data_IF_813602570234
#
_entry.id   IF_813602570234
#
_cell.length_a   1.000
_cell.length_b   1.000
_cell.length_c   1.000
_cell.angle_alpha   90.00
_cell.angle_beta   90.00
_cell.angle_gamma   90.00
#
_symmetry.space_group_name_H-M   'P 1'
#
loop_
_entity.id
_entity.type
_entity.pdbx_description
1 polymer ?
#
# COMPACT_ATOMS: atom_id res chain seq x y z
N UNK A 1 -48.47 2.63 -16.66
CA UNK A 1 -48.39 2.11 -15.92
C UNK A 1 -47.31 0.79 -16.23
N UNK A 2 -46.30 0.82 -15.40
CA UNK A 2 -45.07 0.14 -15.34
C UNK A 2 -44.99 -0.42 -13.55
N UNK A 3 -44.61 -1.67 -13.97
CA UNK A 3 -44.65 -2.42 -12.40
C UNK A 3 -42.99 -2.63 -12.36
N UNK A 4 -42.27 -2.42 -11.26
CA UNK A 4 -41.13 -2.76 -11.02
C UNK A 4 -40.74 -4.16 -10.50
N UNK A 5 -39.85 -4.70 -11.19
CA UNK A 5 -39.74 -6.22 -11.22
C UNK A 5 -38.52 -6.46 -10.03
N UNK A 6 -39.38 -7.32 -9.62
CA UNK A 6 -38.65 -7.30 -7.76
C UNK A 6 -37.49 -8.71 -8.63
N UNK A 7 -36.10 -8.94 -8.22
CA UNK A 7 -35.43 -9.88 -8.45
C UNK A 7 -35.01 -10.37 -6.63
N UNK A 8 -35.48 -11.31 -6.25
CA UNK A 8 -35.74 -12.58 -5.41
C UNK A 8 -34.06 -13.13 -5.45
N UNK A 9 -33.09 -12.42 -4.22
CA UNK A 9 -32.16 -13.26 -3.63
C UNK A 9 -32.64 -14.81 -2.89
N UNK A 10 -32.66 -15.70 -3.88
CA UNK A 10 -32.32 -17.05 -2.72
C UNK A 10 -31.29 -17.50 -2.24
N UNK A 11 -31.38 -18.38 -0.83
CA UNK A 11 -30.59 -18.58 0.10
C UNK A 11 -29.55 -19.56 -0.30
N UNK A 12 -28.13 -19.03 -0.30
CA UNK A 12 -27.35 -20.83 -0.45
C UNK A 12 -26.87 -21.23 1.23
N UNK A 13 -27.93 -22.58 1.27
CA UNK A 13 -27.64 -23.10 2.11
C UNK A 13 -26.22 -24.19 2.14
N UNK A 14 -25.43 -23.82 2.53
CA UNK A 14 -24.37 -24.50 2.84
C UNK A 14 -24.20 -25.85 4.10
N UNK A 15 -23.86 -26.71 4.28
CA UNK A 15 -24.17 -27.88 5.24
C UNK A 15 -22.79 -27.83 6.18
N UNK A 16 -23.19 -27.74 7.70
CA UNK A 16 -22.18 -28.02 8.22
C UNK A 16 -21.72 -29.17 8.33
N UNK A 17 -19.90 -29.23 8.57
CA UNK A 17 -19.43 -30.29 9.45
C UNK A 17 -18.73 -29.16 10.59
N UNK A 18 -18.96 -29.75 11.76
CA UNK A 18 -18.23 -29.84 12.88
C UNK A 18 -16.94 -30.24 12.76
N UNK A 19 -16.15 -29.63 13.43
CA UNK A 19 -14.69 -30.59 13.39
C UNK A 19 -13.75 -30.11 14.47
N UNK A 20 -13.84 -29.66 15.28
CA UNK A 20 -13.12 -28.96 16.39
C UNK A 20 -11.78 -30.23 16.60
N UNK A 21 -10.75 -29.58 15.70
CA UNK A 21 -10.13 -30.65 16.14
C UNK A 21 -8.91 -30.20 17.29
N UNK A 22 -9.69 -31.08 17.85
CA UNK A 22 -8.85 -30.93 19.37
C UNK A 22 -7.26 -31.57 19.30
N UNK A 23 -6.47 -30.54 19.87
CA UNK A 23 -4.80 -30.80 19.83
C UNK A 23 -4.36 -32.06 20.76
N UNK A 24 -4.57 -33.13 20.87
CA UNK A 24 -4.16 -34.04 21.42
C UNK A 24 -2.51 -33.84 21.46
N UNK A 25 -2.00 -33.61 22.84
CA UNK A 25 -0.69 -33.49 22.95
C UNK A 25 0.04 -34.68 23.08
N UNK A 26 0.73 -35.62 21.63
CA UNK A 26 1.20 -37.09 22.44
C UNK A 26 2.63 -36.27 22.93
N UNK A 27 3.28 -36.86 24.40
CA UNK A 27 4.90 -36.36 24.79
C UNK A 27 5.67 -37.44 23.48
N UNK A 28 6.38 -36.66 23.15
CA UNK A 28 7.40 -37.14 22.31
C UNK A 28 8.60 -36.83 23.47
N UNK A 29 8.73 -37.96 24.02
CA UNK A 29 10.37 -38.26 24.36
C UNK A 29 10.82 -38.14 23.16
N UNK A 30 12.30 -37.39 23.14
CA UNK A 30 13.62 -37.97 22.95
C UNK A 30 14.62 -36.69 22.85
N UNK A 31 15.26 -37.32 23.67
CA UNK A 31 16.79 -37.26 24.04
C UNK A 31 17.84 -36.07 23.74
N UNK A 32 18.31 -35.32 24.08
CA UNK A 32 19.43 -34.80 24.22
C UNK A 32 20.41 -34.95 22.97
N UNK A 33 20.05 -34.09 22.23
CA UNK A 33 21.47 -33.71 20.68
C UNK A 33 22.17 -32.86 21.00
N UNK A 34 23.18 -33.02 21.78
CA UNK A 34 24.08 -31.92 22.03
C UNK A 34 24.81 -32.19 20.67
N UNK A 35 24.24 -30.55 19.73
CA UNK A 35 25.20 -29.97 18.52
C UNK A 35 26.06 -29.21 19.38
N UNK A 36 27.10 -29.51 19.31
CA UNK A 36 28.70 -29.25 19.70
C UNK A 36 28.74 -27.88 18.53
N UNK A 37 28.32 -27.01 18.87
CA UNK A 37 28.78 -25.63 17.82
C UNK A 37 30.64 -26.02 17.68
N UNK A 38 31.15 -26.39 17.07
CA UNK A 38 32.54 -25.68 16.73
C UNK A 38 32.71 -24.13 16.18
N UNK A 39 33.52 -23.04 17.28
CA UNK A 39 33.60 -21.90 16.82
C UNK A 39 34.08 -21.69 15.39
N UNK A 40 33.31 -20.86 14.85
CA UNK A 40 33.95 -19.64 14.06
C UNK A 40 32.82 -17.97 13.90
N UNK A 41 33.98 -17.29 14.91
CA UNK A 41 33.11 -16.12 15.47
C UNK A 41 32.50 -15.38 14.65
N UNK A 42 30.97 -15.98 14.95
CA UNK A 42 30.53 -14.33 14.31
C UNK A 42 30.22 -13.69 15.78
N UNK A 43 30.68 -12.49 15.55
CA UNK A 43 30.24 -11.48 16.64
C UNK A 43 28.97 -11.31 17.67
N UNK A 44 28.86 -11.85 18.65
CA UNK A 44 27.88 -12.12 19.34
C UNK A 44 27.37 -10.74 19.90
N UNK A 45 26.74 -9.94 18.66
CA UNK A 45 25.38 -8.76 18.59
C UNK A 45 24.22 -9.48 19.31
N UNK A 46 24.18 -9.93 20.56
CA UNK A 46 22.71 -10.02 20.96
C UNK A 46 21.49 -10.04 19.96
N UNK A 47 21.33 -11.22 19.77
CA UNK A 47 20.38 -11.66 18.48
C UNK A 47 19.05 -11.01 19.33
N UNK A 48 18.67 -9.90 18.77
CA UNK A 48 17.06 -9.57 18.72
C UNK A 48 16.23 -10.50 18.55
N UNK A 49 15.55 -11.17 19.71
CA UNK A 49 14.39 -12.23 19.58
C UNK A 49 13.30 -11.43 18.75
N UNK A 50 13.24 -12.85 17.33
CA UNK A 50 12.65 -12.63 16.03
C UNK A 50 13.71 -12.40 14.66
N UNK A 51 14.95 -12.12 14.87
CA UNK A 51 15.92 -12.30 13.97
C UNK A 51 15.98 -13.47 13.29
N UNK A 52 15.77 -13.98 11.60
CA UNK A 52 15.57 -14.36 11.34
C UNK A 52 17.26 -15.03 11.40
N UNK A 53 17.86 -16.42 11.49
CA UNK A 53 18.82 -16.66 11.57
C UNK A 53 19.91 -16.87 10.08
N UNK A 54 20.79 -16.04 10.26
CA UNK A 54 21.53 -16.22 8.65
C UNK A 54 22.18 -17.86 8.22
N UNK A 55 21.74 -18.04 7.78
CA UNK A 55 22.12 -19.18 6.84
C UNK A 55 23.62 -18.77 5.96
N UNK A 56 25.18 -18.89 6.68
CA UNK A 56 26.01 -18.12 6.00
C UNK A 56 26.84 -19.68 5.06
N UNK A 57 26.29 -20.60 5.04
CA UNK A 57 26.77 -22.58 4.61
C UNK A 57 26.20 -22.19 3.27
N UNK A 58 27.10 -23.15 2.37
CA UNK A 58 26.47 -23.98 1.37
C UNK A 58 25.20 -24.62 1.18
N UNK A 59 24.06 -24.01 0.51
CA UNK A 59 22.76 -24.94 0.79
C UNK A 59 22.67 -25.88 -0.15
N UNK A 60 23.96 -26.08 -1.24
CA UNK A 60 23.90 -27.88 -1.80
C UNK A 60 24.66 -28.40 -0.81
N UNK A 61 25.65 -27.90 0.43
CA UNK A 61 26.84 -28.92 0.81
C UNK A 61 25.98 -30.49 1.53
N UNK A 62 26.92 -31.32 0.74
CA UNK A 62 27.06 -32.71 0.82
C UNK A 62 26.58 -33.54 2.06
N UNK A 63 26.96 -32.89 3.35
CA UNK A 63 26.49 -33.31 4.44
C UNK A 63 24.52 -32.66 5.32
N UNK A 64 24.53 -31.97 4.31
CA UNK A 64 23.14 -31.73 4.51
C UNK A 64 21.71 -32.52 4.07
N UNK A 65 20.81 -32.96 4.65
CA UNK A 65 19.82 -33.90 4.58
C UNK A 65 18.83 -32.92 3.34
N UNK A 66 17.92 -33.81 2.57
CA UNK A 66 17.20 -32.74 1.70
C UNK A 66 16.37 -32.26 1.87
N UNK A 67 15.81 -32.44 2.99
CA UNK A 67 14.80 -31.69 3.99
C UNK A 67 15.29 -30.29 4.62
N UNK A 68 16.56 -30.32 5.19
CA UNK A 68 17.03 -29.23 5.20
C UNK A 68 18.17 -28.52 4.44
N UNK A 69 18.04 -28.77 3.24
CA UNK A 69 18.36 -28.16 2.15
C UNK A 69 17.30 -27.67 1.51
N UNK A 70 16.12 -28.35 1.32
CA UNK A 70 15.00 -27.43 1.46
C UNK A 70 14.16 -26.34 2.73
N UNK A 71 14.69 -26.34 3.43
CA UNK A 71 14.26 -25.07 4.53
C UNK A 71 15.45 -24.07 4.20
N UNK A 72 16.98 -24.18 3.60
CA UNK A 72 17.94 -23.12 3.70
C UNK A 72 17.46 -22.60 2.19
N UNK A 73 17.11 -23.05 1.59
CA UNK A 73 16.66 -22.67 0.01
C UNK A 73 15.50 -21.60 0.20
N UNK A 74 14.28 -22.19 1.09
CA UNK A 74 13.27 -21.58 1.39
C UNK A 74 13.63 -20.30 2.14
N UNK A 75 14.61 -20.57 3.05
CA UNK A 75 14.87 -19.06 3.47
C UNK A 75 15.71 -17.79 3.12
N UNK A 76 16.45 -18.51 1.81
CA UNK A 76 17.42 -17.29 1.47
C UNK A 76 15.96 -16.93 0.50
N UNK A 77 15.23 -17.74 -0.21
CA UNK A 77 14.38 -17.08 -1.23
C UNK A 77 13.23 -16.30 -0.72
N UNK A 78 13.10 -16.48 0.85
CA UNK A 78 12.06 -15.71 1.20
C UNK A 78 12.67 -14.42 2.01
N UNK A 79 13.86 -14.08 2.32
CA UNK A 79 14.43 -13.03 2.77
C UNK A 79 15.08 -12.09 1.10
N UNK A 80 15.19 -12.66 0.20
CA UNK A 80 15.21 -12.16 -1.48
C UNK A 80 13.93 -11.41 -2.13
N UNK A 81 12.59 -12.19 -1.21
CA UNK A 81 11.36 -11.49 -1.34
C UNK A 81 11.46 -10.26 -0.53
N UNK A 82 11.46 -10.63 0.72
CA UNK A 82 11.24 -9.58 1.54
C UNK A 82 12.15 -8.09 1.54
N UNK A 83 13.60 -8.37 1.09
CA UNK A 83 14.18 -7.55 0.31
C UNK A 83 13.45 -6.43 -0.95
N UNK A 84 12.88 -7.35 -1.43
CA UNK A 84 12.37 -6.63 -2.60
C UNK A 84 10.90 -6.06 -2.24
N UNK A 85 9.89 -6.29 -1.47
CA UNK A 85 8.95 -6.00 -0.86
C UNK A 85 9.39 -4.60 -0.38
N UNK A 86 10.32 -4.64 0.89
CA UNK A 86 10.72 -3.58 1.41
C UNK A 86 11.17 -2.52 0.59
N UNK A 87 12.03 -2.74 -1.07
CA UNK A 87 11.81 -1.57 -1.97
C UNK A 87 10.54 -0.99 -2.42
N UNK A 88 10.07 -1.89 -3.18
CA UNK A 88 8.29 -1.31 -3.65
C UNK A 88 8.09 -0.74 -2.64
N UNK A 89 7.62 -0.90 -0.62
CA UNK A 89 6.97 -0.21 0.11
C UNK A 89 7.88 1.23 -0.38
N UNK A 90 9.45 1.63 -0.24
CA UNK A 90 9.79 2.99 -0.61
C UNK A 90 9.30 3.32 -1.66
N UNK A 91 9.19 2.67 -2.76
CA UNK A 91 8.88 3.43 -3.70
C UNK A 91 7.49 3.74 -4.31
N UNK A 92 6.81 3.07 -3.38
CA UNK A 92 5.36 3.22 -3.22
C UNK A 92 4.96 4.18 -2.36
N UNK A 93 5.78 4.50 -1.26
CA UNK A 93 5.43 5.94 -0.24
C UNK A 93 6.33 7.04 -1.85
N UNK A 94 7.51 6.75 -1.97
CA UNK A 94 7.66 7.66 -2.76
C UNK A 94 6.91 8.31 -4.16
N UNK A 95 5.94 7.77 -4.59
CA UNK A 95 4.54 7.76 -6.09
C UNK A 95 3.62 8.24 -4.56
N UNK A 96 3.30 7.86 -3.53
CA UNK A 96 2.59 8.92 -2.93
C UNK A 96 3.04 10.27 -2.75
N UNK A 97 4.00 10.27 -2.08
CA UNK A 97 4.50 11.83 -1.58
C UNK A 97 4.52 12.71 -3.33
N UNK A 98 5.07 12.62 -4.05
CA UNK A 98 4.78 12.94 -5.70
C UNK A 98 3.53 13.34 -5.98
N UNK A 99 2.69 12.29 -5.89
CA UNK A 99 1.07 12.47 -6.45
C UNK A 99 0.59 13.99 -5.33
N UNK A 100 1.09 13.51 -4.13
CA UNK A 100 0.49 14.82 -3.24
C UNK A 100 0.90 15.85 -4.26
N UNK A 101 1.88 16.25 -3.83
CA UNK A 101 2.76 17.17 -4.77
C UNK A 101 1.76 18.00 -6.04
N UNK A 102 1.60 16.64 -6.88
CA UNK A 102 1.46 17.33 -8.27
C UNK A 102 -0.10 17.66 -8.31
N UNK A 103 -1.21 17.16 -6.78
CA UNK A 103 -2.81 17.51 -6.73
C UNK A 103 -2.58 18.66 -5.97
N UNK A 104 -1.36 19.02 -5.16
CA UNK A 104 -1.09 20.96 -4.37
C UNK A 104 -1.31 21.86 -5.51
N UNK A 105 -0.20 21.46 -6.50
CA UNK A 105 0.35 22.32 -7.95
C UNK A 105 -0.69 22.26 -8.56
N UNK A 106 -1.44 20.83 -9.46
CA UNK A 106 -3.03 21.17 -9.49
C UNK A 106 -4.20 22.55 -9.56
N UNK A 107 -4.28 22.06 -7.50
CA UNK A 107 -5.02 22.73 -7.10
C UNK A 107 -4.90 24.59 -7.21
N UNK A 108 -3.65 25.01 -7.26
CA UNK A 108 -2.62 26.05 -7.21
C UNK A 108 -3.19 26.61 -8.17
N UNK A 109 -2.68 25.90 -9.55
CA UNK A 109 -3.01 26.66 -10.91
C UNK A 109 -4.34 26.65 -11.19
N UNK A 110 -5.23 26.05 -10.48
CA UNK A 110 -6.91 26.09 -10.96
C UNK A 110 -7.31 27.01 -10.29
N UNK A 111 -6.66 27.32 -9.26
CA UNK A 111 -7.50 28.57 -8.15
C UNK A 111 -6.44 29.49 -9.07
N UNK A 112 -5.71 29.93 -9.30
CA UNK A 112 -5.51 31.03 -10.46
C UNK A 112 -6.05 31.73 -11.38
N UNK A 113 -6.55 30.29 -12.30
CA UNK A 113 -7.24 30.26 -13.03
C UNK A 113 -8.52 30.85 -12.57
N UNK A 114 -9.20 30.46 -11.75
CA UNK A 114 -10.55 30.81 -11.51
C UNK A 114 -10.14 32.70 -11.42
N UNK A 115 -9.51 32.56 -9.98
CA UNK A 115 -9.29 34.40 -10.02
C UNK A 115 -8.81 35.12 -11.55
N UNK A 116 -8.33 34.35 -12.07
CA UNK A 116 -7.85 35.10 -13.54
C UNK A 116 -9.17 35.31 -14.38
N UNK A 117 -10.19 34.62 -14.49
CA UNK A 117 -11.04 34.00 -15.12
C UNK A 117 -12.13 35.34 -14.37
N UNK A 118 -12.54 35.27 -12.82
CA UNK A 118 -13.00 35.99 -12.43
C UNK A 118 -12.59 37.91 -12.52
N UNK A 119 -11.63 37.93 -12.73
CA UNK A 119 -10.63 39.12 -12.90
C UNK A 119 -11.32 39.69 -14.40
N UNK A 120 -11.42 38.63 -15.36
CA UNK A 120 -11.35 39.16 -16.87
C UNK A 120 -12.88 39.19 -17.01
N UNK A 121 -14.02 38.43 -16.47
CA UNK A 121 -15.38 38.90 -16.07
C UNK A 121 -15.50 40.20 -15.59
N UNK A 122 -15.11 40.61 -14.58
CA UNK A 122 -14.96 42.20 -13.43
C UNK A 122 -14.57 43.14 -15.05
N UNK A 123 -13.78 42.93 -15.87
CA UNK A 123 -12.67 43.95 -16.57
C UNK A 123 -14.32 43.90 -18.02
N UNK A 124 -14.67 42.87 -18.33
CA UNK A 124 -15.68 43.19 -19.38
C UNK A 124 -16.62 43.88 -19.10
N UNK A 125 -17.60 43.60 -17.28
CA UNK A 125 -18.54 44.29 -17.15
C UNK A 125 -18.07 45.97 -17.02
N UNK A 126 -16.60 46.41 -16.64
CA UNK A 126 -16.38 47.67 -16.62
C UNK A 126 -15.99 48.45 -17.98
N UNK A 127 -16.00 47.23 -18.99
CA UNK A 127 -15.84 47.78 -20.20
C UNK A 127 -17.25 48.11 -20.96
N UNK A 128 -17.82 47.17 -20.53
CA UNK A 128 -19.47 47.15 -21.20
C UNK A 128 -19.85 48.70 -20.66
N UNK A 129 -20.12 48.87 -19.18
CA UNK A 129 -20.24 49.70 -18.75
C UNK A 129 -19.54 51.62 -19.32
N UNK A 130 -18.42 51.11 -19.52
CA UNK A 130 -17.50 52.66 -19.79
C UNK A 130 -18.58 52.71 -21.24
N UNK A 131 -18.47 51.49 -22.54
CA UNK A 131 -18.93 51.93 -23.32
C UNK A 131 -20.61 52.09 -23.57
N UNK A 132 -21.81 51.89 -22.57
CA UNK A 132 -22.87 52.40 -22.26
C UNK A 132 -22.46 53.59 -22.20
N UNK A 133 -21.86 54.33 -21.31
CA UNK A 133 -21.16 55.70 -21.04
C UNK A 133 -21.25 56.31 -22.13
N UNK A 134 -20.11 55.76 -23.07
CA UNK A 134 -19.64 56.67 -24.13
C UNK A 134 -21.05 56.62 -24.95
N UNK A 135 -22.03 56.13 -25.41
CA UNK A 135 -22.79 55.79 -26.41
C UNK A 135 -24.31 56.10 -25.90
N UNK A 136 -23.86 57.30 -25.26
CA UNK A 136 -25.02 58.32 -24.11
C UNK A 136 -26.29 57.32 -23.88
N UNK A 137 -26.26 56.30 -23.49
CA UNK A 137 -27.64 55.59 -23.29
C UNK A 137 -27.37 55.44 -21.55
N UNK A 138 -26.91 55.84 -20.91
CA UNK A 138 -27.36 56.06 -19.63
C UNK A 138 -28.22 56.69 -18.64
N UNK A 139 -29.56 56.36 -18.26
CA UNK A 139 -30.50 56.94 -17.89
C UNK A 139 -30.33 56.94 -16.47
N UNK A 140 -30.08 58.20 -16.30
CA UNK A 140 -29.61 58.41 -14.61
C UNK A 140 -31.21 58.07 -13.37
N UNK A 141 -32.01 57.68 -13.99
CA UNK A 141 -33.32 57.73 -13.47
C UNK A 141 -33.78 56.39 -12.50
N UNK A 142 -32.81 55.64 -12.45
CA UNK A 142 -32.92 54.28 -11.82
C UNK A 142 -31.52 53.82 -11.07
N UNK A 143 -31.19 54.89 -9.67
CA UNK A 143 -30.87 54.39 -8.37
C UNK A 143 -31.69 54.73 -7.41
#
# INVERSE_FOLDING_TARGET
MFVPEQTEASPIDGPGKQGGLRWSHAPHDHADSVWESTDDEVCEERRRPGRPVMYSGDPDAKHLTDQQKRQIKRRISNRASARRMEVLKFQLRAAEERNALLEDNYRAVHAKWIAAEVDRTRLQDEVAFLKALQCGSFDAATV
#
